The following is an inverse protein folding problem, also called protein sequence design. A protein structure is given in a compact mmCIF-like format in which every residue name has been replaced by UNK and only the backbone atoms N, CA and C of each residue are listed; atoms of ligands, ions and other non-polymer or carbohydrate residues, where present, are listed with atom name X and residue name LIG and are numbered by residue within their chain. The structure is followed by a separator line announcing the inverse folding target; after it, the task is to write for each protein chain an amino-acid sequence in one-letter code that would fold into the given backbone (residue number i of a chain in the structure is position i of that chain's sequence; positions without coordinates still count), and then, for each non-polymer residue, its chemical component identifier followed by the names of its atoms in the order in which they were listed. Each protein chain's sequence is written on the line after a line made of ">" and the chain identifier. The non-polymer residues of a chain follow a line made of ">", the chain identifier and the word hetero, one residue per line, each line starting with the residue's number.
data_IF_052987158553
#
_entry.id   IF_052987158553
#
_cell.length_a   1.000
_cell.length_b   1.000
_cell.length_c   1.000
_cell.angle_alpha   90.00
_cell.angle_beta   90.00
_cell.angle_gamma   90.00
#
_symmetry.space_group_name_H-M   'P 1'
#
loop_
_entity.id
_entity.type
_entity.pdbx_description
1 polymer ?
#
# COMPACT_ATOMS: atom_id res chain seq x y z
N UNK A 1 23.15 1.97 22.36
CA UNK A 1 22.75 3.10 21.48
C UNK A 1 22.03 3.89 21.61
N UNK A 2 22.56 5.58 21.72
CA UNK A 2 22.00 6.52 22.42
C UNK A 2 20.44 7.19 22.05
N UNK A 3 20.23 6.73 20.73
CA UNK A 3 18.96 7.02 20.14
C UNK A 3 17.87 5.97 19.83
N UNK A 4 18.34 4.69 19.81
CA UNK A 4 17.07 3.98 19.82
C UNK A 4 16.80 3.33 21.54
N UNK A 5 15.67 2.82 21.67
CA UNK A 5 14.94 2.05 22.27
C UNK A 5 15.46 1.13 22.38
N UNK A 6 16.08 0.38 23.47
CA UNK A 6 16.35 -1.22 23.01
C UNK A 6 15.13 -2.21 23.47
N UNK A 7 15.22 -3.64 22.76
CA UNK A 7 14.16 -4.17 22.62
C UNK A 7 13.13 -4.24 21.84
N UNK A 8 13.09 -2.69 21.57
CA UNK A 8 11.62 -2.48 20.91
C UNK A 8 11.29 -2.87 19.46
N UNK A 9 10.53 -3.10 19.63
CA UNK A 9 9.59 -3.41 17.65
C UNK A 9 8.47 -2.79 17.59
N UNK A 10 8.56 -2.07 16.11
CA UNK A 10 7.26 -1.78 15.74
C UNK A 10 7.06 -2.14 14.33
N UNK A 11 5.78 -3.17 14.38
CA UNK A 11 5.29 -3.51 12.38
C UNK A 11 4.73 -2.01 11.62
N UNK A 12 4.86 -1.87 10.66
CA UNK A 12 4.38 -0.62 9.87
C UNK A 12 3.80 -1.41 8.77
N UNK A 13 2.65 -0.56 7.95
CA UNK A 13 2.24 -1.41 6.46
C UNK A 13 2.80 0.25 5.93
N UNK A 14 3.50 -0.59 4.81
CA UNK A 14 3.99 0.97 3.53
C UNK A 14 2.54 1.47 2.81
N UNK A 15 2.11 2.53 2.87
CA UNK A 15 1.16 2.80 2.48
C UNK A 15 1.09 3.68 1.38
N UNK A 16 2.26 4.88 1.46
CA UNK A 16 2.70 5.34 0.47
C UNK A 16 4.19 5.32 -0.55
N UNK A 17 4.86 6.04 -1.20
CA UNK A 17 6.04 6.05 -1.83
C UNK A 17 6.44 7.34 -1.47
N UNK A 18 7.68 7.43 -0.93
CA UNK A 18 8.42 8.87 -0.77
C UNK A 18 9.14 9.04 -1.64
N UNK A 19 8.54 9.57 -2.48
CA UNK A 19 9.60 10.42 -4.16
C UNK A 19 11.18 11.24 -3.74
N UNK A 20 11.87 10.70 -4.87
CA UNK A 20 13.14 11.62 -4.31
C UNK A 20 12.91 12.52 -4.85
N UNK A 21 14.27 13.70 -4.74
CA UNK A 21 14.47 15.12 -4.51
C UNK A 21 15.88 15.38 -5.12
N UNK A 22 16.27 14.89 -6.65
CA UNK A 22 17.89 15.23 -6.90
C UNK A 22 18.18 16.26 -6.92
N UNK A 23 17.23 17.58 -6.78
CA UNK A 23 17.73 18.99 -6.42
C UNK A 23 18.36 19.39 -5.33
N UNK A 24 18.09 18.35 -4.17
CA UNK A 24 18.90 18.22 -2.76
C UNK A 24 19.45 17.22 -2.50
N UNK A 25 20.56 17.30 -1.57
CA UNK A 25 21.52 16.64 -0.97
C UNK A 25 20.88 15.48 -0.09
N UNK A 26 21.18 14.19 -0.29
CA UNK A 26 20.48 12.56 0.31
C UNK A 26 20.83 12.91 1.93
N UNK A 27 21.74 13.97 2.45
CA UNK A 27 21.50 14.04 3.86
C UNK A 27 21.13 15.41 4.03
N UNK A 28 20.36 16.12 3.44
CA UNK A 28 19.98 18.04 3.78
C UNK A 28 18.70 18.04 2.41
N UNK A 29 17.44 17.20 2.91
CA UNK A 29 16.54 17.07 1.94
C UNK A 29 16.02 16.83 1.07
N UNK A 30 17.01 15.84 0.92
CA UNK A 30 16.54 14.69 -0.28
C UNK A 30 16.74 13.30 0.23
N UNK A 31 16.39 13.43 1.70
CA UNK A 31 16.79 11.83 2.35
C UNK A 31 15.62 10.67 1.54
N UNK A 32 14.77 10.86 0.81
CA UNK A 32 14.08 9.72 -0.42
C UNK A 32 14.63 8.96 -1.67
N UNK A 33 16.26 9.88 -1.67
CA UNK A 33 17.18 10.18 -2.86
C UNK A 33 17.83 8.63 -2.43
N UNK A 34 18.15 7.70 -3.84
CA UNK A 34 19.05 6.61 -4.21
C UNK A 34 20.51 6.77 -3.90
N UNK A 35 21.35 6.18 -2.82
CA UNK A 35 20.80 4.27 -2.83
C UNK A 35 20.24 4.09 -1.58
N UNK A 36 20.24 4.62 -1.02
CA UNK A 36 19.75 4.60 0.69
C UNK A 36 18.36 3.72 0.25
N UNK A 37 18.17 2.19 0.69
CA UNK A 37 16.93 1.77 0.82
C UNK A 37 16.45 2.59 3.02
N UNK A 38 14.85 2.91 2.38
CA UNK A 38 14.57 3.85 3.62
C UNK A 38 13.16 3.39 4.27
N UNK A 39 12.57 3.79 5.37
CA UNK A 39 11.39 4.65 5.57
C UNK A 39 11.46 5.62 5.96
N UNK A 40 9.92 6.45 5.53
CA UNK A 40 9.82 7.50 6.26
C UNK A 40 8.58 7.34 6.96
N UNK A 41 8.85 7.41 8.38
CA UNK A 41 7.69 7.01 9.17
C UNK A 41 7.01 7.92 9.68
N UNK A 42 5.55 7.34 9.95
CA UNK A 42 4.87 8.54 11.06
C UNK A 42 5.49 8.24 12.22
N UNK A 43 5.64 9.68 12.87
CA UNK A 43 6.21 9.76 14.16
C UNK A 43 5.62 9.15 15.85
N UNK A 44 4.15 8.30 15.35
CA UNK A 44 3.77 7.73 15.98
C UNK A 44 4.38 6.11 16.48
N UNK A 45 4.60 5.58 15.25
CA UNK A 45 5.52 4.85 14.68
C UNK A 45 6.98 4.53 15.41
N UNK A 46 7.60 6.05 14.92
CA UNK A 46 9.01 6.26 14.80
C UNK A 46 9.27 6.13 16.56
N UNK A 47 8.76 6.69 18.13
CA UNK A 47 8.97 6.96 18.74
C UNK A 47 8.59 5.52 19.80
N UNK A 48 8.26 4.52 19.13
CA UNK A 48 7.97 3.22 20.06
C UNK A 48 9.60 2.68 19.45
N UNK A 49 10.24 3.01 18.30
CA UNK A 49 12.05 2.25 18.86
C UNK A 49 12.70 3.69 18.83
N UNK A 50 12.70 4.61 18.50
CA UNK A 50 14.09 5.73 18.12
C UNK A 50 13.43 6.77 19.23
N UNK A 51 14.22 8.09 19.71
CA UNK A 51 14.49 9.24 20.37
C UNK A 51 13.41 10.21 19.03
N UNK A 52 12.63 10.86 19.20
CA UNK A 52 12.30 11.68 18.51
C UNK A 52 13.27 12.83 17.90
N UNK A 53 14.35 13.14 18.69
CA UNK A 53 15.37 14.02 18.00
C UNK A 53 16.48 13.24 17.51
N UNK A 54 16.41 11.72 17.27
CA UNK A 54 17.47 11.28 16.83
C UNK A 54 17.30 11.34 14.90
N UNK A 55 16.17 11.95 14.18
CA UNK A 55 16.41 12.00 13.21
C UNK A 55 16.59 10.27 12.46
N UNK A 56 17.62 10.00 11.95
CA UNK A 56 17.84 8.82 11.60
C UNK A 56 18.82 7.94 12.48
N UNK A 57 17.73 6.96 12.32
CA UNK A 57 18.78 5.57 12.75
C UNK A 57 18.34 4.42 12.17
N UNK A 58 19.67 3.64 12.21
CA UNK A 58 20.25 2.13 11.64
C UNK A 58 19.22 0.75 12.51
N UNK A 59 17.88 0.46 11.13
CA UNK A 59 17.46 -0.47 11.38
C UNK A 59 17.66 -1.54 11.46
N UNK A 60 17.29 -3.16 11.82
CA UNK A 60 17.20 -4.39 10.92
C UNK A 60 15.59 -4.75 10.70
N UNK A 61 14.91 -4.62 10.04
CA UNK A 61 13.79 -4.90 9.03
C UNK A 61 13.31 -5.90 8.72
N UNK A 62 12.56 -6.96 9.17
CA UNK A 62 11.98 -7.20 8.57
C UNK A 62 10.60 -6.99 7.61
N UNK A 63 10.19 -8.02 6.41
CA UNK A 63 9.39 -7.46 6.33
C UNK A 63 8.09 -8.35 6.18
N UNK A 64 7.59 -7.92 7.29
CA UNK A 64 6.32 -8.83 7.88
C UNK A 64 4.93 -8.41 6.83
N UNK A 65 4.64 -9.02 5.79
CA UNK A 65 3.78 -8.44 5.33
C UNK A 65 2.77 -9.19 6.36
N UNK A 66 1.61 -8.67 6.43
CA UNK A 66 0.63 -8.84 7.70
C UNK A 66 0.67 -10.07 8.44
N UNK A 67 0.66 -10.93 9.60
CA UNK A 67 0.42 -11.65 10.44
C UNK A 67 0.11 -11.37 11.46
N UNK A 68 -1.44 -11.70 11.63
CA UNK A 68 -2.18 -11.41 13.11
C UNK A 68 -2.44 -10.45 13.57
N UNK A 69 -3.03 -9.39 13.30
CA UNK A 69 -3.57 -8.42 14.71
C UNK A 69 -5.04 -7.78 13.82
N UNK A 70 -5.86 -7.82 14.46
CA UNK A 70 -7.49 -7.80 14.09
C UNK A 70 -7.53 -6.31 15.37
N UNK A 71 -6.95 -5.35 15.40
CA UNK A 71 -7.21 -4.13 16.58
C UNK A 71 -6.11 -3.66 15.96
N UNK A 72 -6.57 -1.89 16.39
CA UNK A 72 -5.83 -0.90 16.13
C UNK A 72 -4.56 -0.44 15.82
N UNK A 73 -3.91 0.79 15.08
CA UNK A 73 -4.71 1.85 14.79
C UNK A 73 -4.48 2.46 13.45
N UNK A 74 -5.83 2.99 12.90
CA UNK A 74 -5.30 3.94 11.79
C UNK A 74 -4.50 5.32 12.37
N UNK A 75 -3.12 5.72 11.51
CA UNK A 75 -2.77 6.96 11.24
C UNK A 75 -2.73 7.26 9.94
N UNK A 76 -4.17 8.03 9.59
CA UNK A 76 -3.96 8.45 8.23
C UNK A 76 -4.07 9.79 8.61
N UNK A 77 -2.58 10.59 8.03
CA UNK A 77 -2.45 11.81 9.02
C UNK A 77 -2.26 12.86 7.23
N UNK A 78 -3.51 13.51 6.91
CA UNK A 78 -3.87 14.38 5.51
C UNK A 78 -2.89 15.54 5.65
N UNK A 79 -1.89 15.72 7.23
CA UNK A 79 -1.38 16.73 7.05
C UNK A 79 -0.37 16.95 7.29
N UNK A 80 0.48 15.30 6.98
CA UNK A 80 2.08 15.25 6.80
C UNK A 80 2.64 16.02 5.49
N UNK A 81 2.24 17.61 5.59
CA UNK A 81 3.16 18.38 5.49
C UNK A 81 3.74 19.47 6.62
N UNK A 82 5.14 18.99 7.09
CA UNK A 82 5.77 19.51 8.07
C UNK A 82 6.71 19.61 7.90
N UNK A 83 7.57 20.71 7.39
CA UNK A 83 8.99 20.95 7.47
C UNK A 83 9.86 20.86 8.98
N UNK A 84 10.58 20.28 9.22
CA UNK A 84 11.20 20.26 10.03
C UNK A 84 11.66 18.81 11.09
N UNK A 85 12.43 17.81 10.61
CA UNK A 85 12.66 16.89 11.47
C UNK A 85 12.27 15.67 10.94
N UNK A 86 12.28 14.87 9.79
CA UNK A 86 12.00 13.69 9.11
C UNK A 86 12.92 12.50 10.24
N UNK A 87 12.10 11.25 10.07
CA UNK A 87 12.24 10.04 11.20
C UNK A 87 12.59 9.21 10.49
N UNK A 88 14.03 8.57 9.75
CA UNK A 88 14.44 7.81 8.80
C UNK A 88 15.14 6.73 8.97
N UNK A 89 14.51 5.45 8.47
CA UNK A 89 15.04 4.32 8.88
C UNK A 89 16.00 3.92 7.61
N UNK A 90 17.45 3.60 7.72
CA UNK A 90 18.36 3.09 7.06
C UNK A 90 18.30 1.52 7.12
N UNK A 91 17.94 0.76 5.76
CA UNK A 91 17.12 -0.87 5.95
C UNK A 91 18.51 -1.17 5.76
N UNK A 92 19.00 -2.72 6.47
CA UNK A 92 19.72 -3.24 5.97
C UNK A 92 19.10 -4.78 5.80
N UNK A 93 19.20 -5.29 4.73
CA UNK A 93 18.44 -6.04 4.17
C UNK A 93 17.71 -7.57 5.00
N UNK A 94 16.78 -7.74 5.59
CA UNK A 94 16.74 -9.02 5.64
C UNK A 94 15.27 -9.34 5.00
N UNK A 95 14.77 -11.10 5.20
CA UNK A 95 14.05 -11.57 4.56
C UNK A 95 12.48 -11.10 4.25
N UNK A 96 11.47 -11.43 3.30
CA UNK A 96 10.13 -11.37 3.54
C UNK A 96 9.76 -12.84 3.80
N UNK A 97 8.35 -11.87 4.64
CA UNK A 97 7.79 -12.64 5.34
C UNK A 97 5.86 -12.61 4.89
N UNK A 98 5.53 -13.84 4.70
CA UNK A 98 4.03 -13.82 4.14
C UNK A 98 2.91 -13.04 4.93
N UNK A 99 2.14 -12.20 4.53
CA UNK A 99 0.42 -11.84 5.27
C UNK A 99 -0.45 -12.90 5.32
N UNK A 100 -0.89 -13.04 6.60
CA UNK A 100 -2.04 -13.56 6.45
C UNK A 100 -3.13 -12.41 6.75
N UNK A 101 -4.29 -12.16 6.22
CA UNK A 101 -5.38 -11.48 5.90
C UNK A 101 -6.89 -11.97 6.31
N UNK A 102 -7.66 -11.56 7.23
CA UNK A 102 -9.16 -11.96 7.48
C UNK A 102 -9.78 -10.89 6.38
N UNK A 103 -10.51 -11.91 5.93
CA UNK A 103 -11.48 -11.76 5.08
C UNK A 103 -10.82 -11.57 3.63
N UNK A 104 -11.99 -11.48 2.39
CA UNK A 104 -11.05 -11.13 1.43
C UNK A 104 -10.81 -9.72 0.80
N UNK A 105 -9.98 -9.82 -0.24
CA UNK A 105 -9.32 -8.70 -0.91
C UNK A 105 -10.47 -7.44 -0.64
N UNK A 106 -10.23 -6.03 -0.93
CA UNK A 106 -11.32 -5.05 -0.94
C UNK A 106 -10.88 -4.32 -1.93
N UNK A 107 -12.05 -3.42 -2.81
CA UNK A 107 -12.26 -2.73 -3.75
C UNK A 107 -12.62 -1.66 -3.57
N UNK A 108 -12.30 -0.73 -3.47
CA UNK A 108 -12.73 1.02 -3.44
C UNK A 108 -12.91 1.62 -4.80
N UNK A 109 -14.11 1.78 -5.03
CA UNK A 109 -14.06 2.25 -6.55
C UNK A 109 -14.23 3.63 -6.29
N UNK A 110 -13.52 4.65 -6.93
CA UNK A 110 -13.27 6.46 -6.99
C UNK A 110 -13.03 6.65 -8.16
N UNK A 111 -12.70 7.69 -8.54
CA UNK A 111 -12.87 8.16 -10.16
C UNK A 111 -13.80 9.15 -10.71
N UNK A 112 -14.22 8.94 -11.50
CA UNK A 112 -15.52 9.08 -12.56
C UNK A 112 -15.72 8.57 -13.79
N UNK A 113 -16.38 8.94 -14.83
CA UNK A 113 -17.03 8.31 -15.59
C UNK A 113 -15.94 8.77 -16.84
N UNK A 114 -15.59 6.93 -17.63
CA UNK A 114 -14.49 6.97 -18.53
C UNK A 114 -12.90 7.18 -17.34
N UNK A 115 -12.94 7.43 -16.00
CA UNK A 115 -11.81 7.69 -15.41
C UNK A 115 -11.75 6.62 -13.92
N UNK A 116 -11.99 4.98 -14.26
CA UNK A 116 -11.96 4.20 -12.62
C UNK A 116 -10.97 4.25 -12.24
N UNK A 117 -10.91 4.47 -10.73
CA UNK A 117 -9.69 4.80 -9.91
C UNK A 117 -9.76 3.79 -9.26
N UNK A 118 -9.36 2.01 -8.94
CA UNK A 118 -9.64 1.06 -8.01
C UNK A 118 -8.45 1.29 -6.99
N UNK A 119 -8.64 1.52 -5.73
CA UNK A 119 -7.88 1.09 -4.89
C UNK A 119 -8.16 -0.37 -4.62
N UNK A 120 -7.04 -1.09 -4.50
CA UNK A 120 -7.22 -2.18 -3.82
C UNK A 120 -5.93 -2.43 -2.33
N UNK A 121 -7.17 -3.11 -1.36
CA UNK A 121 -6.53 -3.50 -0.17
C UNK A 121 -6.76 -4.51 0.44
N UNK A 122 -6.62 -4.91 1.86
CA UNK A 122 -6.38 -6.17 2.35
C UNK A 122 -6.14 -7.34 1.63
N UNK A 123 -4.85 -7.14 1.00
CA UNK A 123 -4.44 -8.41 0.16
C UNK A 123 -3.16 -8.87 0.91
N UNK A 124 -3.54 -10.31 0.65
CA UNK A 124 -2.60 -11.20 1.75
C UNK A 124 -1.16 -11.87 0.88
N UNK A 125 -0.63 -12.90 2.00
CA UNK A 125 0.51 -12.90 1.22
C UNK A 125 1.61 -12.20 1.13
N UNK A 126 1.97 -12.04 -0.04
CA UNK A 126 3.25 -10.69 -0.98
C UNK A 126 2.59 -9.39 -0.45
N UNK A 127 1.60 -9.48 -1.05
CA UNK A 127 0.54 -8.20 -0.55
C UNK A 127 0.75 -7.04 -1.34
N UNK A 128 1.81 -7.47 -2.60
CA UNK A 128 2.34 -6.49 -4.01
C UNK A 128 1.44 -7.23 -5.00
N UNK A 129 0.97 -6.42 -5.96
CA UNK A 129 0.09 -6.43 -6.75
C UNK A 129 1.01 -6.76 -8.35
N UNK A 130 1.38 -7.39 -9.36
CA UNK A 130 2.07 -7.36 -10.40
C UNK A 130 1.07 -6.50 -11.34
N UNK A 131 0.18 -7.17 -11.51
CA UNK A 131 -0.88 -6.81 -12.49
C UNK A 131 -2.72 -6.61 -12.31
N UNK A 132 -3.34 -5.52 -13.32
CA UNK A 132 -4.50 -5.67 -12.38
C UNK A 132 -5.47 -5.36 -14.08
N UNK A 133 -6.78 -5.94 -14.18
CA UNK A 133 -7.23 -6.08 -15.11
C UNK A 133 -8.86 -6.30 -14.57
N UNK A 134 -9.81 -5.54 -14.99
CA UNK A 134 -11.57 -5.02 -15.11
C UNK A 134 -12.16 -5.94 -15.91
N UNK A 135 -13.27 -6.31 -15.78
CA UNK A 135 -14.32 -6.50 -17.02
C UNK A 135 -15.52 -6.13 -16.37
N UNK A 136 -16.29 -5.21 -17.31
CA UNK A 136 -17.71 -4.79 -16.82
C UNK A 136 -18.72 -5.98 -17.60
N UNK A 137 -19.72 -6.05 -16.93
CA UNK A 137 -20.66 -6.76 -17.51
C UNK A 137 -21.50 -6.50 -18.70
N UNK A 138 -21.31 -5.68 -19.42
CA UNK A 138 -21.74 -5.33 -20.74
C UNK A 138 -20.33 -5.50 -21.82
N UNK A 139 -19.35 -5.97 -21.50
CA UNK A 139 -18.34 -6.87 -22.11
C UNK A 139 -17.73 -8.13 -21.99
N UNK A 140 -17.63 -9.31 -23.05
CA UNK A 140 -16.81 -10.37 -22.58
C UNK A 140 -15.68 -10.08 -22.16
N UNK A 141 -14.25 -8.98 -22.80
CA UNK A 141 -13.31 -9.08 -22.76
C UNK A 141 -12.79 -8.12 -21.58
N UNK A 142 -11.23 -8.88 -21.49
CA UNK A 142 -10.96 -8.12 -19.73
C UNK A 142 -9.87 -7.05 -20.30
N UNK A 143 -10.22 -5.90 -19.88
CA UNK A 143 -9.28 -4.47 -19.87
C UNK A 143 -7.80 -4.83 -19.07
N UNK A 144 -6.75 -4.29 -19.23
CA UNK A 144 -6.03 -3.96 -18.44
C UNK A 144 -6.28 -2.78 -18.09
N UNK A 145 -5.75 -2.56 -16.65
CA UNK A 145 -5.77 -1.41 -15.35
C UNK A 145 -3.98 -1.07 -15.79
N UNK A 146 -4.16 0.28 -15.73
CA UNK A 146 -2.74 1.05 -15.41
C UNK A 146 -2.41 1.41 -14.05
N UNK A 147 -1.02 0.85 -13.11
CA UNK A 147 -0.87 1.30 -11.96
C UNK A 147 -0.89 2.59 -12.32
N UNK A 148 -1.42 3.39 -10.88
CA UNK A 148 -1.51 4.97 -10.39
C UNK A 148 -0.62 4.74 -8.99
N UNK A 149 -0.67 6.01 -8.41
CA UNK A 149 -0.15 6.33 -7.14
C UNK A 149 -0.73 5.65 -6.25
N UNK A 150 0.09 4.68 -5.30
CA UNK A 150 0.01 3.72 -3.88
C UNK A 150 -0.09 2.24 -4.59
N UNK A 151 -1.57 2.06 -4.05
CA UNK A 151 -2.33 0.43 -4.14
C UNK A 151 -3.35 1.06 -5.19
N UNK A 152 -3.62 2.56 -6.02
CA UNK A 152 -4.51 2.48 -6.87
C UNK A 152 -3.90 1.56 -8.38
N UNK A 153 -5.15 1.99 -9.34
CA UNK A 153 -5.33 1.15 -10.64
C UNK A 153 -6.46 1.97 -11.35
N UNK A 154 -5.91 2.55 -12.63
CA UNK A 154 -6.49 3.00 -13.21
C UNK A 154 -7.12 2.39 -14.38
N UNK A 155 -8.76 2.68 -14.99
CA UNK A 155 -9.11 2.21 -16.46
C UNK A 155 -9.48 3.72 -17.11
N UNK A 156 -9.67 3.37 -18.45
CA UNK A 156 -9.99 4.55 -19.51
C UNK A 156 -11.33 4.16 -20.02
N UNK A 157 -11.97 3.26 -19.59
CA UNK A 157 -13.64 2.67 -20.11
C UNK A 157 -14.81 3.13 -19.11
N UNK A 158 -15.55 3.38 -19.66
CA UNK A 158 -17.22 3.57 -19.58
C UNK A 158 -17.73 2.28 -18.57
N UNK A 159 -17.57 2.13 -17.14
CA UNK A 159 -18.13 1.29 -16.20
C UNK A 159 -19.48 1.39 -15.77
N UNK A 160 -19.32 2.72 -15.68
CA UNK A 160 -20.55 3.31 -14.47
C UNK A 160 -22.28 2.26 -14.94
N UNK A 161 -22.40 1.68 -13.88
CA UNK A 161 -23.93 0.78 -14.09
C UNK A 161 -23.71 -0.21 -14.20
N UNK A 162 -22.76 -0.89 -14.11
CA UNK A 162 -22.23 -2.10 -15.10
C UNK A 162 -21.57 -3.06 -13.50
N UNK A 163 -21.67 -4.11 -13.60
CA UNK A 163 -21.44 -5.50 -12.58
C UNK A 163 -19.86 -5.19 -13.01
N UNK A 164 -19.04 -5.11 -11.50
CA UNK A 164 -17.78 -5.27 -12.10
C UNK A 164 -16.63 -6.54 -11.55
N UNK A 165 -16.01 -7.20 -12.33
CA UNK A 165 -15.38 -8.50 -12.32
C UNK A 165 -14.12 -8.09 -12.02
N UNK A 166 -13.02 -8.76 -11.21
CA UNK A 166 -11.52 -8.03 -11.12
C UNK A 166 -10.14 -9.09 -11.33
N UNK A 167 -9.48 -9.03 -12.45
CA UNK A 167 -8.17 -10.57 -12.27
C UNK A 167 -7.46 -9.72 -11.57
N UNK A 168 -6.62 -10.59 -11.20
CA UNK A 168 -5.50 -9.43 -10.27
C UNK A 168 -4.30 -10.74 -9.85
N UNK A 169 -2.86 -10.24 -10.24
CA UNK A 169 -1.71 -11.43 -10.22
C UNK A 169 -1.07 -10.55 -9.21
N UNK A 170 -0.57 -11.14 -8.05
CA UNK A 170 0.55 -11.00 -7.41
C UNK A 170 2.10 -10.69 -7.88
N UNK A 171 2.56 -10.59 -7.06
CA UNK A 171 4.39 -10.51 -7.42
C UNK A 171 4.83 -11.76 -7.24
N UNK A 172 4.84 -12.90 -6.96
CA UNK A 172 4.49 -14.34 -6.66
C UNK A 172 4.06 -15.33 -7.88
N UNK A 173 2.94 -14.15 -8.97
CA UNK A 173 2.47 -14.77 -9.77
C UNK A 173 0.94 -15.48 -9.92
N UNK A 174 0.75 -15.45 -8.74
CA UNK A 174 -0.59 -15.79 -8.47
C UNK A 174 -1.52 -15.04 -8.72
N UNK A 175 -2.33 -16.03 -9.63
CA UNK A 175 -3.72 -14.84 -10.57
C UNK A 175 -5.14 -15.27 -9.77
N UNK A 176 -6.18 -14.50 -9.19
CA UNK A 176 -7.18 -14.31 -8.56
C UNK A 176 -8.15 -13.72 -9.30
N UNK A 177 -9.32 -14.26 -9.68
CA UNK A 177 -10.42 -13.80 -10.78
C UNK A 177 -11.50 -13.29 -9.55
N UNK A 178 -11.84 -12.45 -9.18
CA UNK A 178 -13.25 -11.63 -7.99
C UNK A 178 -14.37 -11.57 -8.96
N UNK A 179 -14.92 -12.62 -9.52
CA UNK A 179 -16.50 -12.09 -10.33
C UNK A 179 -17.43 -12.02 -9.92
N UNK A 180 -17.90 -10.24 -10.23
CA UNK A 180 -19.23 -9.76 -10.17
C UNK A 180 -18.81 -9.11 -8.28
N UNK A 181 -17.62 -8.64 -7.94
CA UNK A 181 -17.54 -8.46 -7.10
C UNK A 181 -18.44 -7.07 -6.48
N UNK A 182 -17.71 -6.07 -7.17
CA UNK A 182 -19.32 -4.75 -7.39
C UNK A 182 -20.47 -5.08 -8.23
N UNK A 183 -21.42 -4.81 -7.36
CA UNK A 183 -22.82 -4.86 -7.99
C UNK A 183 -23.32 -3.69 -9.04
N UNK A 184 -23.92 -3.83 -10.07
CA UNK A 184 -24.40 -2.71 -10.71
C UNK A 184 -24.61 -1.07 -10.26
N UNK A 185 -25.47 -1.26 -8.91
CA UNK A 185 -25.96 -0.29 -8.41
C UNK A 185 -24.54 0.57 -7.72
N UNK A 186 -23.63 0.03 -7.76
CA UNK A 186 -22.35 0.86 -7.36
C UNK A 186 -22.39 2.31 -7.28
N UNK A 187 -21.88 2.95 -6.14
CA UNK A 187 -21.34 4.75 -6.70
C UNK A 187 -19.73 5.08 -6.31
N UNK A 188 -19.29 5.96 -6.55
CA UNK A 188 -17.78 6.11 -6.80
C UNK A 188 -17.94 6.49 -4.95
N UNK A 189 -16.60 6.41 -4.54
CA UNK A 189 -16.56 6.20 -3.18
C UNK A 189 -16.55 4.73 -2.30
N UNK A 190 -17.42 4.12 -2.57
CA UNK A 190 -17.48 2.67 -1.95
C UNK A 190 -16.61 1.44 -2.13
N UNK A 191 -16.61 0.74 -1.21
CA UNK A 191 -15.58 -0.45 -0.92
C UNK A 191 -16.38 -1.33 -0.81
N UNK A 192 -16.03 -2.66 -1.75
CA UNK A 192 -16.69 -3.75 -1.27
C UNK A 192 -15.62 -4.81 -1.42
N UNK A 193 -15.84 -5.79 -0.34
CA UNK A 193 -15.12 -7.08 -0.11
C UNK A 193 -15.84 -8.28 -0.71
N UNK A 194 -14.23 -8.86 -0.98
CA UNK A 194 -14.75 -10.33 -1.43
C UNK A 194 -14.67 -11.72 -0.13
N UNK A 195 -14.86 -12.72 -0.71
CA UNK A 195 -14.67 -13.76 0.33
C UNK A 195 -13.51 -14.58 -0.18
N UNK A 196 -12.47 -14.09 -1.16
CA UNK A 196 -11.10 -14.36 -2.23
C UNK A 196 -9.95 -13.79 -1.50
N UNK A 197 -9.35 -14.59 -1.74
CA UNK A 197 -7.83 -13.90 -0.49
C UNK A 197 -6.54 -15.22 -1.41
N UNK A 198 -5.70 -14.27 -1.45
CA UNK A 198 -4.17 -14.45 -1.44
C UNK A 198 -3.77 -15.96 -1.09
N UNK A 199 -2.87 -16.91 -1.24
CA UNK A 199 -2.75 -18.07 -0.60
C UNK A 199 -0.65 -18.06 -0.77
#
# INVERSE_FOLDING_TARGET
>A
PRWCKLGEAVTVTATNFCPPNYDLPSDDGGWCNPPRPHFDMAQPAWEKIGVYRAGIIPVVYQRFLSSIYSHLNYIYDPSASSSRLQQLMVLTPDRRVPCVRRGGVRFTINGHDYFQLVLLTNVATIGSIKTMDVKGSESPDWMPMARNWGANWHSLAYLTGQRLSFRVTNDDGQTLTFTNVVPSGWKFGQTFASNVQFK
#
